data_IF_894090444293
#
_entry.id   IF_894090444293
#
_cell.length_a   1.000
_cell.length_b   1.000
_cell.length_c   1.000
_cell.angle_alpha   90.00
_cell.angle_beta   90.00
_cell.angle_gamma   90.00
#
_symmetry.space_group_name_H-M   'P 1'
#
loop_
_entity.id
_entity.type
_entity.pdbx_description
1 polymer ?
#
# COMPACT_ATOMS: atom_id res chain seq x y z
N UNK A 1 6.84 -20.86 13.69
CA UNK A 1 7.60 -20.48 12.21
C UNK A 1 6.18 -20.50 11.61
N UNK A 2 6.09 -19.36 11.13
CA UNK A 2 4.92 -19.10 9.94
C UNK A 2 5.69 -20.06 8.54
N UNK A 3 5.01 -20.76 7.68
CA UNK A 3 5.23 -22.25 6.56
C UNK A 3 6.26 -20.81 5.88
N UNK A 4 5.95 -20.05 5.12
CA UNK A 4 6.90 -19.00 4.57
C UNK A 4 8.15 -18.62 4.62
N UNK A 5 9.90 -18.80 6.45
CA UNK A 5 10.42 -18.79 6.04
C UNK A 5 10.98 -20.56 6.04
N UNK A 6 10.96 -21.27 5.18
CA UNK A 6 11.32 -22.78 5.54
C UNK A 6 12.44 -22.48 4.14
N UNK A 7 11.82 -22.02 2.90
CA UNK A 7 12.57 -21.52 1.79
C UNK A 7 13.77 -20.98 2.00
N UNK A 8 13.88 -19.81 2.81
CA UNK A 8 14.68 -18.85 3.55
C UNK A 8 15.77 -19.55 4.33
N UNK A 9 15.58 -20.65 4.73
CA UNK A 9 16.40 -21.23 5.66
C UNK A 9 17.68 -22.24 4.59
N UNK A 10 17.58 -22.31 4.02
CA UNK A 10 18.38 -22.85 3.10
C UNK A 10 19.38 -21.65 2.29
N UNK A 11 18.83 -20.49 2.16
CA UNK A 11 19.52 -19.22 1.20
C UNK A 11 19.90 -18.67 2.57
N UNK A 12 19.45 -18.07 3.76
CA UNK A 12 20.42 -17.86 4.93
C UNK A 12 21.78 -18.53 5.44
N UNK A 13 21.55 -19.70 5.23
CA UNK A 13 23.00 -20.74 5.49
C UNK A 13 23.99 -20.25 4.21
N UNK A 14 24.03 -19.28 2.84
CA UNK A 14 24.62 -19.06 1.94
C UNK A 14 24.66 -17.66 2.02
N UNK A 15 23.96 -17.03 3.00
CA UNK A 15 24.03 -15.22 2.80
C UNK A 15 25.27 -15.05 3.11
N UNK A 16 25.48 -13.35 2.72
CA UNK A 16 26.88 -12.95 3.16
C UNK A 16 26.67 -12.22 4.35
N UNK A 17 27.92 -12.20 5.25
CA UNK A 17 28.08 -11.29 6.24
C UNK A 17 26.93 -10.13 6.86
N UNK A 18 26.71 -9.53 6.12
CA UNK A 18 25.91 -8.11 6.21
C UNK A 18 24.29 -8.48 6.26
N UNK A 19 24.30 -9.03 4.87
CA UNK A 19 21.98 -9.58 5.15
C UNK A 19 22.43 -10.95 6.58
N UNK A 20 23.42 -11.70 6.68
CA UNK A 20 23.08 -12.50 7.96
C UNK A 20 23.46 -11.57 9.23
N UNK A 21 23.79 -10.56 9.40
CA UNK A 21 23.75 -9.54 10.27
C UNK A 21 22.53 -8.72 10.53
N UNK A 22 22.08 -8.60 9.32
CA UNK A 22 20.48 -7.82 9.13
C UNK A 22 19.73 -8.57 9.63
N UNK A 23 19.31 -9.81 9.33
CA UNK A 23 18.47 -10.90 9.78
C UNK A 23 18.63 -11.21 11.62
N UNK A 24 19.69 -11.07 11.62
CA UNK A 24 20.36 -11.52 13.29
C UNK A 24 19.38 -10.68 14.19
N UNK A 25 20.03 -8.72 13.58
CA UNK A 25 19.34 -7.64 14.57
C UNK A 25 17.69 -7.65 13.93
N UNK A 26 17.11 -8.59 13.04
CA UNK A 26 15.55 -7.92 12.89
C UNK A 26 15.23 -9.19 13.71
N UNK A 27 15.68 -10.14 14.01
CA UNK A 27 14.76 -11.35 14.78
C UNK A 27 14.87 -10.90 16.60
N UNK A 28 15.96 -10.50 16.67
CA UNK A 28 16.89 -10.12 17.61
C UNK A 28 15.71 -9.00 18.59
N UNK A 29 15.14 -7.81 17.43
CA UNK A 29 14.50 -6.71 17.65
C UNK A 29 12.59 -6.91 17.16
N UNK A 30 12.58 -7.81 16.71
CA UNK A 30 11.30 -8.48 16.63
C UNK A 30 10.44 -8.62 17.72
N UNK A 31 8.94 -8.38 17.37
CA UNK A 31 8.06 -8.38 18.44
C UNK A 31 7.39 -9.76 18.55
N UNK A 32 6.36 -9.56 19.49
CA UNK A 32 6.08 -11.39 19.57
C UNK A 32 5.21 -11.57 18.22
N UNK A 33 4.21 -10.93 18.13
CA UNK A 33 3.52 -11.20 16.71
C UNK A 33 4.19 -11.24 15.30
N UNK A 34 5.58 -11.62 15.23
CA UNK A 34 6.59 -11.92 13.98
C UNK A 34 6.55 -13.95 14.16
N UNK A 35 6.56 -14.18 15.69
CA UNK A 35 7.32 -16.20 15.91
C UNK A 35 6.19 -16.08 16.53
N UNK A 36 5.80 -17.23 16.47
CA UNK A 36 4.71 -18.33 17.16
C UNK A 36 4.76 -17.96 18.28
N UNK A 37 6.63 -17.62 19.01
CA UNK A 37 6.40 -17.73 20.57
C UNK A 37 7.65 -16.84 20.87
N UNK A 38 7.72 -16.36 21.97
CA UNK A 38 9.28 -15.59 22.37
C UNK A 38 10.00 -16.94 22.38
N UNK A 39 9.85 -17.73 23.19
CA UNK A 39 10.92 -18.91 22.85
C UNK A 39 11.89 -19.35 21.54
N UNK A 40 10.44 -19.08 20.09
CA UNK A 40 10.69 -19.25 18.84
C UNK A 40 11.66 -18.40 18.10
N UNK A 41 11.49 -17.09 18.89
CA UNK A 41 12.35 -16.11 18.49
C UNK A 41 14.16 -16.03 18.84
N UNK A 42 13.59 -16.29 20.32
CA UNK A 42 15.09 -16.43 20.98
C UNK A 42 15.76 -17.57 20.42
N UNK A 43 15.15 -19.10 20.16
CA UNK A 43 15.99 -19.91 19.52
C UNK A 43 16.35 -19.89 17.95
N UNK A 44 15.81 -18.61 17.38
CA UNK A 44 16.06 -18.26 15.82
C UNK A 44 17.58 -17.30 15.79
N UNK A 45 17.48 -16.33 16.78
CA UNK A 45 18.35 -15.39 16.84
C UNK A 45 19.25 -16.25 17.94
N UNK A 46 19.50 -16.98 18.46
CA UNK A 46 20.79 -17.89 18.50
C UNK A 46 21.41 -18.79 17.27
N UNK A 47 20.11 -19.13 16.41
CA UNK A 47 20.81 -20.02 15.23
C UNK A 47 21.69 -19.01 14.27
N UNK A 48 20.97 -18.26 14.10
CA UNK A 48 21.42 -16.60 13.21
C UNK A 48 23.09 -16.60 13.77
N UNK A 49 23.21 -15.82 15.24
CA UNK A 49 24.08 -15.81 15.62
C UNK A 49 25.11 -16.64 15.80
N UNK A 50 24.70 -17.69 15.92
CA UNK A 50 25.45 -19.44 15.53
C UNK A 50 26.43 -19.03 13.78
N UNK A 51 25.39 -19.00 13.01
CA UNK A 51 26.02 -19.52 11.83
C UNK A 51 26.76 -18.28 11.36
N UNK A 52 26.03 -16.92 11.75
CA UNK A 52 27.41 -15.52 11.64
C UNK A 52 28.38 -16.22 12.04
N UNK A 53 29.04 -16.30 13.28
CA UNK A 53 30.29 -16.50 14.39
C UNK A 53 30.59 -17.66 13.45
N UNK A 54 30.45 -18.81 12.62
CA UNK A 54 30.29 -20.03 11.88
C UNK A 54 31.38 -19.49 10.86
N UNK A 55 30.34 -19.09 9.65
CA UNK A 55 30.23 -19.02 8.47
C UNK A 55 31.53 -17.88 8.22
N UNK A 56 31.09 -16.66 8.81
CA UNK A 56 32.06 -15.40 8.92
C UNK A 56 32.69 -14.70 9.73
N UNK A 57 32.90 -15.07 11.29
CA UNK A 57 33.75 -15.08 11.81
C UNK A 57 33.81 -13.28 12.10
N UNK A 58 34.67 -12.93 11.73
CA UNK A 58 35.01 -11.39 11.76
C UNK A 58 34.31 -10.74 11.12
N UNK A 59 34.31 -10.89 9.66
CA UNK A 59 33.47 -10.51 8.85
C UNK A 59 31.78 -10.14 9.49
N UNK A 60 31.57 -10.95 9.81
CA UNK A 60 29.71 -10.94 10.27
C UNK A 60 29.49 -9.67 11.99
N UNK A 61 30.94 -9.93 13.33
CA UNK A 61 31.33 -9.52 13.97
C UNK A 61 31.38 -7.59 13.40
N UNK A 62 32.14 -7.75 12.41
CA UNK A 62 32.29 -6.12 11.98
C UNK A 62 30.95 -5.86 11.56
N UNK A 63 30.24 -6.41 10.29
CA UNK A 63 28.62 -5.95 9.99
C UNK A 63 27.91 -5.75 11.57
N UNK A 64 27.68 -6.67 12.17
CA UNK A 64 26.85 -5.91 13.70
C UNK A 64 27.38 -4.73 14.20
N UNK A 65 28.53 -4.85 14.05
CA UNK A 65 29.26 -3.78 15.04
C UNK A 65 29.03 -2.46 13.98
N UNK A 66 29.03 -2.74 12.80
CA UNK A 66 28.56 -1.02 12.15
C UNK A 66 26.89 -0.90 11.52
N UNK A 67 26.11 -2.24 11.89
CA UNK A 67 24.63 -1.78 11.50
C UNK A 67 24.29 -1.59 12.91
N UNK A 68 24.92 -1.90 14.25
CA UNK A 68 24.29 -1.69 15.85
C UNK A 68 24.71 -0.98 16.29
N UNK A 69 25.12 0.26 15.63
CA UNK A 69 25.41 1.37 15.69
C UNK A 69 23.93 2.76 16.60
N UNK A 70 24.20 3.35 17.31
CA UNK A 70 23.64 4.67 17.04
C UNK A 70 23.87 5.54 16.54
N UNK A 71 22.98 6.42 15.46
CA UNK A 71 23.19 6.79 14.65
C UNK A 71 24.35 8.03 14.43
N UNK A 72 25.69 7.96 14.72
CA UNK A 72 26.66 9.40 15.19
C UNK A 72 26.35 10.08 14.10
N UNK A 73 26.00 11.46 13.56
CA UNK A 73 26.31 11.98 12.51
C UNK A 73 27.34 12.17 11.75
N UNK A 74 27.60 11.42 10.69
CA UNK A 74 28.41 11.91 9.54
C UNK A 74 27.83 12.93 8.44
N UNK A 75 28.93 14.03 8.47
CA UNK A 75 29.32 15.17 7.48
C UNK A 75 29.75 15.13 6.46
N UNK A 76 29.49 15.48 5.15
CA UNK A 76 29.94 15.93 4.35
C UNK A 76 31.18 15.33 3.08
N UNK A 77 31.04 15.71 1.71
CA UNK A 77 31.65 16.82 0.84
C UNK A 77 31.51 17.15 0.08
N UNK A 78 31.65 18.16 -0.73
CA UNK A 78 30.18 19.01 -1.71
C UNK A 78 30.77 19.59 -2.94
N UNK A 79 29.67 20.28 -3.33
CA UNK A 79 29.93 21.41 -4.29
C UNK A 79 29.14 21.04 -5.68
N UNK A 80 28.80 21.89 -6.67
CA UNK A 80 28.37 23.17 -6.99
C UNK A 80 27.45 23.71 -7.10
N UNK A 81 26.81 24.27 -6.20
CA UNK A 81 25.55 25.41 -6.42
C UNK A 81 25.28 25.72 -4.78
N UNK A 82 25.53 26.73 -4.13
CA UNK A 82 24.53 27.33 -2.67
C UNK A 82 23.36 27.18 -2.43
N UNK A 83 23.39 26.80 -0.91
CA UNK A 83 22.03 26.83 -0.16
C UNK A 83 20.79 26.25 -0.80
N UNK A 84 20.26 25.42 -1.33
CA UNK A 84 18.92 24.50 -1.07
C UNK A 84 19.31 22.91 -0.33
N UNK A 85 18.30 23.21 0.16
CA UNK A 85 17.99 21.94 0.91
C UNK A 85 17.01 21.00 0.37
N UNK A 86 17.12 19.48 0.69
CA UNK A 86 16.36 18.74 0.19
C UNK A 86 15.09 18.33 0.93
N UNK A 87 13.97 18.62 0.48
CA UNK A 87 12.91 18.85 1.33
C UNK A 87 11.77 17.59 0.89
N UNK A 88 10.94 16.99 1.52
CA UNK A 88 9.71 15.88 0.93
C UNK A 88 8.36 17.61 1.10
N UNK A 89 7.45 17.69 0.52
CA UNK A 89 6.21 19.08 1.16
C UNK A 89 5.41 18.54 0.26
N UNK A 90 3.81 19.02 0.72
CA UNK A 90 3.06 19.15 0.22
C UNK A 90 2.09 20.41 -0.43
N UNK A 91 0.92 20.19 -0.79
CA UNK A 91 0.05 21.51 -0.97
C UNK A 91 -1.32 21.29 0.15
N UNK A 92 -0.95 22.06 1.66
CA UNK A 92 -2.09 20.73 2.50
C UNK A 92 -2.37 19.42 2.58
N UNK A 93 -3.19 18.60 2.49
CA UNK A 93 -3.03 17.70 3.19
C UNK A 93 -2.97 16.56 1.45
N UNK A 94 -2.63 17.41 0.38
CA UNK A 94 -2.36 16.84 -0.90
C UNK A 94 -1.27 15.83 -0.46
N UNK A 95 -0.63 15.35 -2.44
CA UNK A 95 0.61 14.35 -2.28
C UNK A 95 1.78 15.36 -1.86
N UNK A 96 2.28 14.34 -1.39
CA UNK A 96 3.88 14.19 -0.98
C UNK A 96 5.30 14.79 -2.21
N UNK A 97 5.58 15.56 -2.57
CA UNK A 97 6.66 16.09 -3.62
C UNK A 97 8.11 15.64 -3.19
N UNK A 98 9.09 15.47 -3.93
CA UNK A 98 10.70 15.68 -3.92
C UNK A 98 11.15 16.95 -3.50
N UNK A 99 11.67 17.78 -3.40
CA UNK A 99 12.24 19.29 -4.31
C UNK A 99 13.21 20.05 -3.22
N UNK A 100 13.54 21.33 -3.18
CA UNK A 100 14.69 21.91 -2.67
C UNK A 100 13.91 22.96 -1.98
N UNK A 101 15.02 23.81 -0.86
CA UNK A 101 14.23 24.61 -0.60
C UNK A 101 15.32 25.56 0.35
N UNK A 102 15.46 26.71 0.05
CA UNK A 102 16.90 28.07 0.55
C UNK A 102 16.16 28.39 2.10
N UNK A 103 15.21 27.28 2.62
CA UNK A 103 14.68 27.42 3.98
C UNK A 103 13.37 29.20 3.93
N UNK A 104 13.69 30.03 2.98
CA UNK A 104 13.08 30.81 3.08
C UNK A 104 11.55 30.82 2.81
N UNK A 105 10.39 31.90 3.00
CA UNK A 105 9.36 32.00 3.15
C UNK A 105 9.09 33.25 2.05
N UNK A 106 8.17 33.16 0.95
CA UNK A 106 7.30 34.05 0.47
C UNK A 106 5.87 33.86 0.70
N UNK A 107 5.27 35.32 1.29
CA UNK A 107 4.11 35.84 1.73
C UNK A 107 3.52 34.50 3.22
N UNK A 108 4.50 33.93 3.77
CA UNK A 108 4.27 32.61 4.90
C UNK A 108 4.52 31.50 4.53
N UNK A 109 4.26 31.19 3.30
CA UNK A 109 4.83 29.61 2.63
C UNK A 109 6.49 29.11 2.41
N UNK A 110 6.24 28.37 2.61
CA UNK A 110 7.89 27.67 1.96
C UNK A 110 7.82 28.01 0.19
N UNK A 111 9.35 28.56 0.77
CA UNK A 111 9.89 28.66 -1.49
C UNK A 111 10.27 27.22 -1.36
N UNK A 112 10.30 26.51 -2.47
CA UNK A 112 10.32 25.10 -2.65
C UNK A 112 10.40 25.29 -4.32
N UNK A 113 11.53 24.87 -4.65
CA UNK A 113 12.17 24.58 -6.24
C UNK A 113 12.09 23.11 -6.49
N UNK A 114 11.56 22.77 -7.61
CA UNK A 114 11.23 21.36 -7.96
C UNK A 114 12.20 21.14 -9.53
N UNK A 115 12.49 19.45 -9.54
CA UNK A 115 12.98 19.30 -10.71
C UNK A 115 11.82 19.29 -11.96
N UNK A 116 12.47 18.82 -13.31
CA UNK A 116 11.43 18.92 -14.72
C UNK A 116 10.78 17.74 -14.12
N UNK A 117 11.10 16.52 -13.85
CA UNK A 117 10.86 15.07 -13.63
C UNK A 117 9.47 15.14 -12.59
N UNK A 118 9.66 16.11 -11.42
CA UNK A 118 8.50 16.59 -10.49
C UNK A 118 7.30 17.50 -11.19
N UNK A 119 7.91 18.60 -11.99
CA UNK A 119 6.89 19.44 -12.40
C UNK A 119 5.61 19.20 -13.06
N UNK A 120 5.55 17.78 -13.85
CA UNK A 120 4.50 17.57 -14.36
C UNK A 120 3.36 17.25 -12.91
N UNK A 121 3.61 16.43 -12.56
CA UNK A 121 3.02 16.49 -11.26
C UNK A 121 2.57 17.48 -10.40
N UNK A 122 3.44 18.19 -10.64
CA UNK A 122 3.07 19.53 -9.57
C UNK A 122 2.12 20.09 -10.55
N UNK A 123 2.11 20.59 -11.66
CA UNK A 123 1.13 21.04 -12.04
C UNK A 123 0.06 20.55 -12.24
N UNK A 124 -0.32 19.42 -12.47
CA UNK A 124 -1.51 18.42 -12.66
C UNK A 124 -2.62 18.83 -10.57
N UNK A 125 -1.54 18.96 -10.30
CA UNK A 125 -1.88 19.08 -8.62
C UNK A 125 -2.90 20.54 -8.58
N UNK A 126 -1.66 22.09 -9.56
CA UNK A 126 -2.25 22.44 -9.38
C UNK A 126 -3.53 23.14 -10.07
N UNK A 127 -3.59 22.00 -11.25
CA UNK A 127 -5.13 22.22 -12.57
C UNK A 127 -6.13 21.64 -11.35
N UNK A 128 -5.81 20.93 -10.72
CA UNK A 128 -6.87 20.28 -9.72
C UNK A 128 -7.27 20.97 -8.99
N UNK A 129 -7.10 21.66 -8.18
CA UNK A 129 -6.40 23.17 -6.93
C UNK A 129 -7.36 23.98 -7.77
N UNK A 130 -7.07 24.36 -8.61
CA UNK A 130 -8.18 25.36 -9.60
C UNK A 130 -9.58 25.42 -9.59
N UNK A 131 -10.50 24.04 -9.31
CA UNK A 131 -11.74 23.58 -9.02
C UNK A 131 -12.34 24.66 -10.16
N UNK A 132 -12.21 23.97 -11.75
CA UNK A 132 -12.82 24.24 -12.63
C UNK A 132 -12.80 25.33 -13.26
N UNK A 133 -11.93 26.46 -12.68
CA UNK A 133 -11.51 27.78 -13.33
C UNK A 133 -10.61 27.58 -14.58
N UNK A 134 -11.46 27.95 -15.78
CA UNK A 134 -10.49 28.07 -17.22
C UNK A 134 -9.47 28.92 -17.32
N UNK A 135 -9.61 29.72 -16.73
CA UNK A 135 -8.41 31.18 -17.19
C UNK A 135 -7.21 30.46 -15.82
N UNK A 136 -7.68 30.34 -14.68
CA UNK A 136 -6.62 29.42 -13.90
C UNK A 136 -6.01 28.53 -14.61
N UNK A 137 -6.64 27.59 -14.89
CA UNK A 137 -5.83 26.17 -15.69
C UNK A 137 -4.91 26.81 -16.65
N UNK A 138 -5.37 27.46 -17.67
CA UNK A 138 -4.86 27.82 -18.84
C UNK A 138 -3.53 28.70 -18.75
N UNK A 139 -3.89 29.30 -17.18
CA UNK A 139 -2.47 30.34 -16.80
C UNK A 139 -1.34 29.16 -15.93
N UNK A 140 -1.97 27.62 -15.54
CA UNK A 140 -1.17 27.12 -14.98
C UNK A 140 -0.18 26.26 -16.53
N UNK A 141 -1.09 25.79 -17.66
CA UNK A 141 -0.78 25.44 -19.07
C UNK A 141 0.39 26.05 -19.11
N UNK A 142 0.29 27.48 -19.27
CA UNK A 142 1.43 28.55 -19.57
C UNK A 142 2.98 28.29 -19.08
N UNK A 143 2.87 28.05 -18.04
CA UNK A 143 3.66 28.15 -17.34
C UNK A 143 4.59 27.39 -17.99
N UNK A 144 6.03 28.12 -17.81
CA UNK A 144 7.55 26.57 -18.54
C UNK A 144 7.52 25.65 -17.85
N UNK A 145 7.86 24.79 -18.56
CA UNK A 145 8.93 23.64 -17.47
C UNK A 145 10.32 24.14 -17.25
N UNK A 146 9.83 24.42 -16.06
CA UNK A 146 11.16 24.81 -15.29
C UNK A 146 11.54 24.28 -14.38
N UNK A 147 13.24 24.34 -14.02
CA UNK A 147 14.04 24.32 -12.70
C UNK A 147 13.78 25.27 -11.82
N UNK A 148 12.52 25.36 -11.17
CA UNK A 148 12.04 26.68 -10.63
C UNK A 148 11.09 26.34 -9.76
N UNK A 149 10.77 27.99 -8.79
CA UNK A 149 10.29 28.01 -7.80
C UNK A 149 8.73 27.95 -8.17
N UNK A 150 7.99 26.87 -7.22
CA UNK A 150 6.86 26.38 -6.67
C UNK A 150 6.49 28.00 -5.69
N UNK A 151 6.27 28.82 -6.12
CA UNK A 151 5.75 29.83 -5.29
C UNK A 151 4.38 30.66 -6.40
N UNK A 152 3.05 30.14 -6.08
CA UNK A 152 1.26 30.50 -6.54
C UNK A 152 0.73 31.11 -5.10
N UNK A 153 0.07 32.42 -5.34
CA UNK A 153 -0.30 33.07 -4.89
C UNK A 153 -2.11 32.25 -4.55
N UNK A 154 -2.22 31.50 -5.12
CA UNK A 154 -3.62 30.99 -5.35
C UNK A 154 -4.39 29.91 -4.35
N UNK A 155 -4.05 30.09 -2.93
CA UNK A 155 -4.49 29.42 -2.14
C UNK A 155 -3.89 28.19 -1.28
N UNK A 156 -2.86 27.76 -2.08
CA UNK A 156 -2.20 26.58 -1.97
C UNK A 156 -0.96 26.38 -1.47
N UNK A 157 -0.80 26.16 0.05
CA UNK A 157 0.11 26.48 0.86
C UNK A 157 1.33 25.61 0.54
N UNK A 158 2.39 26.00 0.12
CA UNK A 158 3.57 24.98 0.20
C UNK A 158 4.16 24.83 1.85
N UNK A 159 4.26 23.51 2.22
CA UNK A 159 4.47 23.11 3.40
C UNK A 159 5.77 21.83 3.39
N UNK A 160 5.97 22.05 4.44
CA UNK A 160 7.33 20.53 4.30
C UNK A 160 6.52 19.55 5.28
N UNK A 161 7.26 18.55 4.49
CA UNK A 161 6.36 17.28 5.56
C UNK A 161 7.66 16.47 5.97
N UNK A 162 7.38 15.82 6.78
CA UNK A 162 8.42 14.77 7.33
C UNK A 162 7.41 13.88 7.37
N UNK A 163 8.01 12.70 5.82
CA UNK A 163 7.79 11.58 5.76
C UNK A 163 8.11 10.48 6.21
N UNK A 164 6.75 9.05 7.15
CA UNK A 164 7.24 8.28 7.92
C UNK A 164 8.74 7.38 7.43
N UNK A 165 8.93 7.14 6.01
CA UNK A 165 9.45 6.86 5.35
C UNK A 165 10.83 6.84 5.86
N UNK A 166 11.20 8.34 5.81
CA UNK A 166 12.68 8.74 5.89
C UNK A 166 13.13 8.55 7.20
N UNK A 167 12.38 8.17 8.22
CA UNK A 167 12.79 7.37 9.74
C UNK A 167 13.20 6.25 9.59
N UNK A 168 12.82 5.62 8.93
CA UNK A 168 13.20 3.87 8.98
C UNK A 168 14.43 3.89 7.32
N UNK A 169 14.37 4.84 6.28
CA UNK A 169 15.34 5.27 5.58
C UNK A 169 16.14 6.77 5.61
N UNK A 170 16.99 6.58 6.52
CA UNK A 170 17.95 7.77 6.61
C UNK A 170 19.44 8.32 5.78
N UNK A 171 19.15 7.23 5.17
CA UNK A 171 20.46 7.12 4.18
C UNK A 171 19.99 7.52 2.73
N UNK A 172 18.70 7.65 2.74
CA UNK A 172 17.76 7.91 1.33
C UNK A 172 17.39 9.06 0.86
N UNK A 173 18.20 9.32 -0.15
CA UNK A 173 17.91 11.09 -0.77
C UNK A 173 16.53 11.22 -0.98
N UNK A 174 15.92 12.69 -0.21
CA UNK A 174 14.48 12.72 -0.63
C UNK A 174 14.83 13.50 -1.68
N UNK A 175 15.28 14.23 -2.23
CA UNK A 175 15.53 14.61 -3.56
C UNK A 175 15.09 13.63 -4.86
N UNK A 176 15.71 12.38 -4.81
CA UNK A 176 15.27 11.72 -5.53
C UNK A 176 13.95 10.46 -5.33
N UNK A 177 13.10 10.84 -4.23
CA UNK A 177 12.10 10.30 -3.69
C UNK A 177 11.66 10.59 -5.23
N UNK A 178 10.14 10.09 -5.56
CA UNK A 178 9.27 10.42 -6.29
C UNK A 178 7.77 11.11 -6.16
N UNK A 179 7.17 11.44 -6.18
CA UNK A 179 5.66 11.91 -5.60
C UNK A 179 5.14 10.84 -5.28
N UNK A 180 4.73 10.75 -4.14
CA UNK A 180 3.52 9.77 -3.06
C UNK A 180 2.39 10.75 -3.41
N UNK A 181 1.45 10.10 -4.08
CA UNK A 181 0.12 10.19 -3.80
C UNK A 181 -0.67 9.94 -2.32
N UNK A 182 -1.65 10.90 -1.67
CA UNK A 182 -2.20 11.18 -0.51
C UNK A 182 -2.55 9.90 0.67
N UNK A 183 -3.60 9.10 -1.05
CA UNK A 183 -4.14 7.79 -0.38
C UNK A 183 -3.50 6.84 -0.39
N UNK A 184 -2.04 6.84 -0.47
CA UNK A 184 -1.15 5.39 -0.60
C UNK A 184 -0.61 5.56 1.12
N UNK A 185 -1.24 4.61 1.30
CA UNK A 185 -0.56 4.09 2.94
C UNK A 185 0.83 3.95 2.66
N UNK A 186 1.66 4.34 3.70
CA UNK A 186 3.54 4.45 3.87
C UNK A 186 3.48 2.73 4.51
N UNK A 187 3.93 1.93 4.44
CA UNK A 187 4.11 0.82 4.59
C UNK A 187 5.78 0.39 5.03
N UNK A 188 6.57 1.72 5.07
CA UNK A 188 7.74 1.41 5.01
C UNK A 188 8.43 1.02 6.31
N UNK A 189 9.30 -0.06 6.64
CA UNK A 189 9.41 -0.60 7.81
C UNK A 189 11.57 -0.46 8.28
N UNK A 190 11.95 -0.84 9.20
CA UNK A 190 13.12 -0.52 9.16
C UNK A 190 13.83 -1.92 8.35
N UNK A 191 15.00 -1.89 7.96
CA UNK A 191 15.63 -3.35 7.22
C UNK A 191 14.62 -3.34 6.00
N UNK A 192 13.81 -3.26 5.59
CA UNK A 192 13.75 -3.33 4.18
C UNK A 192 14.48 -2.55 3.34
N UNK A 193 14.67 -3.04 1.84
CA UNK A 193 15.53 -2.42 1.15
C UNK A 193 15.45 -1.44 0.57
N UNK A 194 14.03 -0.96 0.21
CA UNK A 194 13.63 0.27 -0.24
C UNK A 194 12.36 1.02 0.61
N UNK A 195 12.48 2.12 0.72
CA UNK A 195 11.06 2.44 0.94
C UNK A 195 9.46 1.92 0.37
N UNK A 196 8.44 1.30 0.77
CA UNK A 196 7.21 0.60 0.57
C UNK A 196 6.14 1.42 0.25
N UNK A 197 4.83 1.24 -0.55
CA UNK A 197 3.57 2.11 -0.24
C UNK A 197 2.51 0.98 -0.66
N UNK A 198 1.42 0.91 -0.31
CA UNK A 198 0.55 0.53 -0.58
C UNK A 198 -0.56 1.28 -0.97
N UNK A 199 -0.80 1.34 -2.63
CA UNK A 199 -2.00 1.95 -3.30
C UNK A 199 -3.28 1.61 -3.03
N UNK A 200 -3.21 0.11 -2.87
CA UNK A 200 -4.78 -0.18 -2.40
C UNK A 200 -4.80 -2.00 -2.52
N UNK A 201 -5.73 -2.15 -1.31
CA UNK A 201 -5.74 -3.38 -0.98
C UNK A 201 -7.34 -4.74 -1.40
N UNK A 202 -7.12 -5.86 -1.92
CA UNK A 202 -8.07 -6.40 -2.32
C UNK A 202 -9.17 -6.70 -1.61
N UNK A 203 -10.63 -7.04 -1.74
CA UNK A 203 -11.45 -7.54 -0.98
C UNK A 203 -11.39 -8.60 0.21
N UNK A 204 -10.22 -9.32 -0.04
CA UNK A 204 -10.22 -10.61 1.24
C UNK A 204 -8.94 -9.51 1.86
N UNK A 205 -8.33 -8.36 2.05
CA UNK A 205 -6.99 -8.02 2.19
C UNK A 205 -5.79 -8.14 1.44
N UNK A 206 -6.10 -8.53 0.27
CA UNK A 206 -4.34 -8.68 -0.79
C UNK A 206 -4.30 -7.26 -1.14
N UNK A 207 -3.00 -6.87 -0.35
CA UNK A 207 -2.06 -5.60 -0.48
C UNK A 207 -1.68 -5.99 -1.55
N UNK A 208 -1.95 -4.39 -2.54
CA UNK A 208 -1.01 -3.84 -3.55
C UNK A 208 0.23 -3.45 -2.66
N UNK A 209 1.33 -3.34 -3.39
CA UNK A 209 2.77 -2.39 -2.91
C UNK A 209 4.02 -2.31 -3.84
N UNK A 210 4.32 -1.19 -3.73
CA UNK A 210 5.22 -0.16 -4.59
C UNK A 210 6.44 -0.12 -3.58
N UNK A 211 7.48 -0.70 -4.12
CA UNK A 211 8.80 -0.31 -3.87
C UNK A 211 9.50 0.46 -4.41
N UNK A 212 10.46 1.51 -4.32
CA UNK A 212 10.77 2.80 -4.48
C UNK A 212 12.17 2.64 -4.30
N UNK A 213 12.85 1.64 -4.83
CA UNK A 213 15.05 1.98 -4.97
C UNK A 213 15.39 2.80 -5.46
N UNK A 214 16.53 2.96 -4.68
CA UNK A 214 17.75 3.86 -5.14
C UNK A 214 17.55 4.73 -6.66
N UNK A 215 17.67 5.58 -6.84
CA UNK A 215 17.69 6.27 -8.45
C UNK A 215 19.41 5.91 -8.51
N UNK A 216 20.18 5.89 -8.10
CA UNK A 216 21.22 5.42 -8.11
C UNK A 216 21.51 3.71 -8.35
N UNK A 217 21.62 3.03 -9.36
CA UNK A 217 22.25 1.50 -9.62
C UNK A 217 23.07 1.12 -8.38
N UNK A 218 24.06 1.63 -8.09
CA UNK A 218 24.95 1.32 -7.01
C UNK A 218 24.54 1.04 -6.28
N UNK A 219 23.52 1.94 -5.83
CA UNK A 219 22.68 1.67 -4.11
C UNK A 219 22.10 0.77 -3.65
N UNK A 220 21.50 0.33 -4.85
CA UNK A 220 20.58 -0.71 -5.07
C UNK A 220 20.87 -2.12 -4.26
N UNK A 221 19.69 -2.78 -3.93
CA UNK A 221 20.84 -3.78 -3.07
C UNK A 221 21.18 -4.72 -4.18
N UNK A 222 20.11 -5.41 -5.57
CA UNK A 222 20.96 -5.57 -6.56
C UNK A 222 21.05 -4.17 -7.86
N UNK A 223 22.41 -4.41 -7.96
CA UNK A 223 22.31 -3.32 -9.01
C UNK A 223 21.69 -3.25 -10.54
N UNK A 224 21.55 -4.46 -10.84
CA UNK A 224 20.29 -4.55 -11.51
C UNK A 224 18.90 -4.72 -11.66
N UNK A 225 18.40 -4.04 -10.72
CA UNK A 225 16.63 -4.74 -10.22
C UNK A 225 16.52 -3.06 -10.56
N UNK A 226 15.38 -3.55 -11.34
CA UNK A 226 14.48 -2.27 -11.38
C UNK A 226 14.36 -1.06 -10.23
N UNK A 227 14.21 -0.06 -10.41
CA UNK A 227 13.72 0.81 -9.48
C UNK A 227 12.61 0.90 -8.90
N UNK A 228 11.33 0.28 -9.45
CA UNK A 228 9.89 0.65 -9.38
C UNK A 228 9.82 -0.98 -8.98
N UNK A 229 8.94 -1.74 -8.13
CA UNK A 229 8.36 -2.71 -7.93
C UNK A 229 7.14 -2.73 -7.79
N UNK A 230 5.98 -3.16 -8.77
CA UNK A 230 5.12 -3.45 -7.87
C UNK A 230 4.67 -4.42 -7.93
N UNK A 231 4.02 -4.79 -6.77
CA UNK A 231 3.59 -6.34 -6.32
C UNK A 231 2.44 -6.24 -5.80
N UNK A 232 1.80 -7.95 -5.91
CA UNK A 232 -0.24 -7.81 -5.44
C UNK A 232 0.68 -9.09 -4.84
N UNK A 233 -0.15 -8.77 -3.34
CA UNK A 233 -0.68 -10.48 -2.69
C UNK A 233 -1.35 -11.27 -3.06
N UNK A 234 -1.41 -12.35 -3.28
CA UNK A 234 -2.55 -13.40 -2.85
C UNK A 234 -3.55 -13.61 -1.73
N UNK A 235 -4.08 -14.42 -1.60
CA UNK A 235 -5.08 -14.83 -0.72
C UNK A 235 -4.25 -15.62 0.32
N UNK A 236 -2.96 -16.13 0.07
CA UNK A 236 -2.27 -16.86 0.79
C UNK A 236 -1.45 -15.86 1.50
N UNK A 237 -0.99 -14.91 0.44
CA UNK A 237 -0.36 -13.54 1.25
C UNK A 237 0.89 -13.87 0.50
N UNK A 238 1.11 -14.42 -0.56
CA UNK A 238 2.21 -14.56 -1.80
C UNK A 238 2.56 -13.49 -2.37
N UNK A 239 3.10 -12.52 -3.09
CA UNK A 239 3.48 -11.64 -3.75
C UNK A 239 4.21 -11.73 -5.27
N UNK A 240 3.00 -11.31 -5.41
CA UNK A 240 3.41 -11.49 -7.27
C UNK A 240 3.76 -10.07 -7.54
N UNK A 241 4.60 -9.85 -9.08
CA UNK A 241 5.23 -8.89 -9.18
C UNK A 241 4.29 -8.53 -10.44
N UNK A 242 3.75 -7.24 -10.30
CA UNK A 242 2.63 -6.93 -11.93
C UNK A 242 3.41 -6.07 -12.46
N UNK A 243 4.31 -5.09 -11.99
CA UNK A 243 5.46 -4.35 -12.83
C UNK A 243 6.80 -4.01 -12.43
N UNK A 244 7.57 -4.32 -12.96
CA UNK A 244 9.06 -3.96 -12.42
C UNK A 244 9.90 -3.28 -13.60
N UNK A 245 10.53 -1.62 -13.16
CA UNK A 245 11.07 -1.23 -14.25
C UNK A 245 11.74 0.87 -13.69
N UNK A 246 12.32 0.84 -14.30
CA UNK A 246 12.66 2.47 -14.40
C UNK A 246 11.38 3.51 -14.22
N UNK A 247 10.52 3.27 -15.25
CA UNK A 247 9.92 4.24 -15.39
C UNK A 247 8.69 4.76 -14.24
N UNK A 248 8.36 5.53 -13.75
CA UNK A 248 7.49 6.20 -12.94
C UNK A 248 6.26 6.09 -13.32
N UNK A 249 6.21 7.02 -14.71
CA UNK A 249 5.03 6.74 -15.50
C UNK A 249 3.70 5.96 -16.28
N UNK A 250 4.49 4.82 -16.14
CA UNK A 250 4.42 3.04 -16.44
C UNK A 250 4.54 2.78 -15.05
N UNK A 251 5.25 2.45 -13.87
CA UNK A 251 4.44 2.57 -12.55
C UNK A 251 3.17 2.94 -12.59
N UNK A 252 2.75 3.76 -12.97
CA UNK A 252 1.32 4.66 -12.38
C UNK A 252 0.25 4.50 -13.06
N UNK A 253 0.70 4.19 -14.30
CA UNK A 253 -0.57 2.72 -15.33
C UNK A 253 -0.69 2.11 -14.88
N UNK A 254 0.06 1.28 -13.99
CA UNK A 254 -0.46 -0.32 -13.64
C UNK A 254 -0.85 0.24 -12.02
N UNK A 255 -0.18 1.11 -11.70
CA UNK A 255 -1.28 0.78 -10.11
C UNK A 255 -2.29 1.56 -9.91
N UNK A 256 -2.67 2.66 -11.22
CA UNK A 256 -4.17 3.01 -11.62
C UNK A 256 -5.33 1.69 -12.03
N UNK A 257 -4.46 0.66 -12.75
CA UNK A 257 -5.51 -0.53 -13.26
C UNK A 257 -5.61 -0.85 -12.08
N UNK A 258 -4.78 -1.14 -11.28
CA UNK A 258 -5.06 -2.61 -10.06
C UNK A 258 -6.24 -1.27 -9.14
N UNK A 259 -5.95 0.06 -9.01
CA UNK A 259 -6.61 0.99 -7.96
C UNK A 259 -8.13 0.89 -8.70
N UNK A 260 -8.11 0.84 -10.17
CA UNK A 260 -9.45 0.42 -10.45
C UNK A 260 -10.45 -0.91 -9.93
N UNK A 261 -9.48 -1.93 -10.86
CA UNK A 261 -9.97 -3.28 -9.97
C UNK A 261 -9.90 -3.22 -8.65
N UNK A 262 -9.35 -2.88 -7.85
CA UNK A 262 -9.44 -3.35 -6.41
C UNK A 262 -10.77 -2.24 -6.10
N UNK A 263 -11.39 -1.32 -6.50
CA UNK A 263 -12.42 -0.29 -6.16
C UNK A 263 -13.48 -0.48 -6.55
N UNK A 264 -13.58 -1.63 -8.19
CA UNK A 264 -14.35 -2.15 -8.74
C UNK A 264 -14.82 -3.40 -7.58
N UNK A 265 -14.01 -4.25 -7.05
CA UNK A 265 -14.12 -5.56 -6.69
C UNK A 265 -14.83 -5.37 -5.39
N UNK A 266 -14.74 -4.39 -4.69
CA UNK A 266 -15.41 -3.58 -3.42
C UNK A 266 -16.34 -3.01 -3.23
N UNK A 267 -16.84 -1.98 -4.44
CA UNK A 267 -18.13 -2.09 -5.13
C UNK A 267 -18.96 -3.35 -4.94
N UNK A 268 -19.02 -4.69 -5.76
CA UNK A 268 -19.17 -5.63 -5.57
C UNK A 268 -19.37 -6.01 -4.57
N UNK A 269 -18.43 -6.38 -3.57
CA UNK A 269 -18.33 -6.94 -2.13
C UNK A 269 -19.22 -6.06 -1.36
N UNK A 270 -19.66 -4.58 -1.23
CA UNK A 270 -20.69 -3.84 -0.68
C UNK A 270 -22.29 -4.17 -1.40
N UNK A 271 -22.13 -4.73 -2.03
CA UNK A 271 -23.62 -4.51 -2.86
C UNK A 271 -24.04 -6.22 -2.47
N UNK A 272 -22.73 -7.36 -3.15
CA UNK A 272 -23.59 -8.38 -2.65
C UNK A 272 -23.53 -8.98 -1.10
N UNK A 273 -24.61 -9.79 -0.76
CA UNK A 273 -24.75 -10.50 0.58
C UNK A 273 -23.45 -11.65 0.60
N UNK A 274 -22.95 -12.19 2.10
CA UNK A 274 -22.09 -13.08 1.82
C UNK A 274 -22.04 -13.89 0.85
N UNK A 275 -23.60 -14.56 1.01
CA UNK A 275 -23.48 -15.81 0.01
C UNK A 275 -23.51 -15.41 -1.53
N UNK A 276 -23.97 -14.62 -2.03
CA UNK A 276 -24.33 -13.66 -3.66
C UNK A 276 -22.60 -13.52 -3.52
N UNK A 277 -21.81 -13.34 -2.84
CA UNK A 277 -20.52 -12.98 -3.11
C UNK A 277 -19.89 -14.47 -3.28
N UNK A 278 -20.15 -15.33 -2.58
CA UNK A 278 -19.44 -16.45 -2.52
C UNK A 278 -19.72 -17.54 -3.51
N UNK A 279 -21.03 -17.15 -4.00
CA UNK A 279 -21.22 -17.85 -5.04
C UNK A 279 -21.33 -17.96 -6.36
N UNK A 280 -21.11 -16.30 -6.33
CA UNK A 280 -20.14 -15.36 -7.42
C UNK A 280 -18.90 -15.56 -7.64
N UNK A 281 -18.17 -15.80 -6.88
CA UNK A 281 -16.89 -15.58 -6.76
C UNK A 281 -16.23 -17.76 -7.29
N UNK A 282 -17.18 -18.37 -6.61
CA UNK A 282 -16.73 -19.94 -6.77
C UNK A 282 -17.82 -20.47 -8.22
N UNK A 283 -18.66 -19.41 -9.00
CA UNK A 283 -18.78 -19.90 -10.34
C UNK A 283 -17.81 -18.59 -11.26
N UNK A 284 -16.83 -17.73 -11.05
CA UNK A 284 -16.26 -17.70 -11.53
C UNK A 284 -14.84 -18.91 -12.11
N UNK A 285 -14.70 -19.45 -11.54
CA UNK A 285 -13.57 -20.51 -11.37
C UNK A 285 -13.77 -21.11 -12.82
N UNK A 286 -14.82 -20.99 -12.98
CA UNK A 286 -15.35 -22.28 -14.57
C UNK A 286 -16.14 -21.71 -15.71
N UNK A 287 -16.25 -19.93 -15.21
CA UNK A 287 -16.55 -19.23 -15.98
C UNK A 287 -15.81 -19.52 -17.84
N UNK A 288 -16.31 -19.35 -18.96
CA UNK A 288 -15.56 -18.72 -20.25
C UNK A 288 -14.60 -17.99 -19.98
N UNK A 289 -13.44 -17.94 -20.84
CA UNK A 289 -12.89 -16.71 -21.08
C UNK A 289 -13.45 -15.29 -21.50
N UNK A 290 -13.27 -14.16 -20.64
CA UNK A 290 -14.23 -13.01 -21.14
C UNK A 290 -15.53 -12.92 -20.26
N UNK A 291 -15.75 -13.70 -19.31
CA UNK A 291 -17.25 -14.11 -18.62
C UNK A 291 -16.90 -13.70 -17.30
N UNK A 292 -17.55 -12.95 -17.05
CA UNK A 292 -17.89 -13.15 -15.45
C UNK A 292 -19.22 -13.01 -14.66
N UNK A 293 -19.30 -13.95 -13.85
CA UNK A 293 -20.33 -14.22 -13.07
C UNK A 293 -21.17 -13.35 -12.12
N UNK A 294 -20.26 -11.98 -11.96
CA UNK A 294 -21.27 -10.71 -11.36
C UNK A 294 -21.90 -10.13 -12.16
N UNK A 295 -22.34 -10.68 -13.32
CA UNK A 295 -23.45 -10.15 -14.31
C UNK A 295 -25.02 -11.39 -14.14
N UNK A 296 -24.89 -12.27 -12.94
CA UNK A 296 -25.74 -13.20 -12.48
C UNK A 296 -26.73 -12.63 -11.80
N UNK A 297 -25.91 -12.01 -11.08
CA UNK A 297 -26.13 -11.31 -9.81
C UNK A 297 -26.39 -9.55 -9.84
N UNK A 298 -25.43 -9.09 -10.71
CA UNK A 298 -26.11 -7.51 -10.47
C UNK A 298 -25.09 -7.17 -11.75
N UNK A 299 -26.31 -5.82 -11.97
CA UNK A 299 -25.08 -5.12 -13.52
C UNK A 299 -24.09 -4.47 -13.39
N UNK A 300 -23.23 -5.41 -13.45
CA UNK A 300 -21.17 -5.03 -13.22
C UNK A 300 -20.50 -4.61 -14.02
N UNK A 301 -21.79 -3.63 -15.22
CA UNK A 301 -21.37 -2.90 -15.97
C UNK A 301 -21.46 -1.22 -15.22
N UNK A 302 -22.74 -1.42 -14.50
CA UNK A 302 -22.97 -0.37 -13.75
C UNK A 302 -22.01 0.20 -12.90
N UNK A 303 -21.63 -0.98 -12.17
CA UNK A 303 -20.57 -1.50 -10.59
C UNK A 303 -19.10 -0.39 -11.09
N UNK A 304 -18.78 -1.14 -12.24
CA UNK A 304 -17.44 -0.54 -12.84
C UNK A 304 -17.37 0.51 -13.55
N UNK A 305 -18.29 0.78 -14.22
CA UNK A 305 -18.42 2.59 -14.56
C UNK A 305 -18.34 3.28 -13.31
N UNK A 306 -18.93 3.01 -12.22
CA UNK A 306 -19.37 4.09 -10.83
C UNK A 306 -18.04 3.95 -10.26
N UNK A 307 -16.70 2.78 -10.23
CA UNK A 307 -15.81 2.88 -9.81
C UNK A 307 -14.82 3.37 -10.66
N UNK A 308 -14.90 3.17 -12.38
CA UNK A 308 -14.04 4.08 -12.71
C UNK A 308 -14.35 5.72 -12.90
N UNK A 309 -15.93 5.93 -12.43
CA UNK A 309 -16.34 7.66 -12.00
C UNK A 309 -15.41 8.36 -11.10
N UNK A 310 -15.56 7.08 -10.19
CA UNK A 310 -14.62 7.57 -8.68
C UNK A 310 -13.13 7.71 -8.79
N UNK A 311 -12.46 7.18 -9.38
CA UNK A 311 -11.37 6.85 -9.50
C UNK A 311 -10.53 7.99 -10.79
N UNK A 312 -11.37 8.41 -12.06
CA UNK A 312 -10.75 9.07 -12.50
C UNK A 312 -10.64 10.44 -12.35
N UNK A 313 -9.87 11.18 -12.20
CA UNK A 313 -9.51 12.43 -11.97
C UNK A 313 -11.12 13.56 -12.93
N UNK A 314 -10.87 14.50 -12.77
CA UNK A 314 -12.39 15.42 -13.07
C UNK A 314 -11.69 16.47 -14.46
N UNK A 315 -12.62 15.90 -15.43
CA UNK A 315 -12.13 16.29 -17.14
C UNK A 315 -11.46 16.01 -17.40
N UNK A 316 -11.72 15.05 -18.72
CA UNK A 316 -12.49 15.11 -19.85
C UNK A 316 -13.67 14.94 -20.19
N UNK A 317 -14.75 15.18 -20.34
CA UNK A 317 -15.77 14.53 -20.99
C UNK A 317 -15.61 14.72 -22.56
N UNK A 318 -15.89 13.57 -22.83
CA UNK A 318 -15.09 13.87 -24.47
C UNK A 318 -15.47 15.24 -25.23
N UNK A 319 -14.75 15.87 -25.43
CA UNK A 319 -14.62 16.49 -26.61
C UNK A 319 -14.65 15.90 -27.77
N UNK A 320 -14.70 14.17 -28.30
CA UNK A 320 -14.76 13.76 -28.98
C UNK A 320 -13.48 13.03 -29.43
N UNK A 321 -12.33 13.18 -28.77
CA UNK A 321 -11.10 12.16 -28.82
C UNK A 321 -11.60 10.44 -28.90
N UNK A 322 -11.46 10.26 -30.12
CA UNK A 322 -11.32 8.72 -30.11
C UNK A 322 -10.23 8.14 -29.27
N UNK A 323 -9.24 8.75 -29.35
CA UNK A 323 -7.58 8.04 -28.38
C UNK A 323 -8.30 7.97 -26.97
N UNK A 324 -8.76 9.30 -26.45
CA UNK A 324 -8.83 9.07 -25.09
C UNK A 324 -9.91 8.09 -24.91
N UNK A 325 -10.97 8.00 -25.59
CA UNK A 325 -12.13 6.79 -25.53
C UNK A 325 -11.33 5.19 -25.59
N UNK A 326 -10.29 5.15 -26.76
CA UNK A 326 -10.05 3.95 -26.69
C UNK A 326 -9.01 3.22 -25.52
N UNK A 327 -8.14 4.90 -24.88
CA UNK A 327 -7.13 3.96 -23.86
C UNK A 327 -8.09 4.09 -22.77
N UNK A 328 -8.96 4.87 -22.32
CA UNK A 328 -9.98 4.44 -21.05
C UNK A 328 -10.77 3.29 -21.30
N UNK A 329 -11.11 2.80 -22.29
CA UNK A 329 -11.44 1.50 -22.50
C UNK A 329 -10.75 0.32 -22.23
N UNK A 330 -9.15 0.65 -22.45
CA UNK A 330 -8.17 -0.26 -22.60
C UNK A 330 -7.92 -0.63 -21.15
N UNK A 331 -8.13 0.65 -20.16
CA UNK A 331 -7.27 0.74 -18.84
C UNK A 331 -8.62 0.31 -18.10
N UNK A 332 -10.17 0.17 -18.15
CA UNK A 332 -11.32 -0.37 -17.93
C UNK A 332 -11.20 -1.77 -18.33
N UNK A 333 -11.10 -2.38 -19.26
CA UNK A 333 -10.55 -4.12 -19.80
C UNK A 333 -9.26 -4.26 -18.73
N UNK A 334 -8.29 -3.70 -18.79
CA UNK A 334 -7.06 -4.16 -18.01
C UNK A 334 -7.53 -4.40 -16.36
N UNK A 335 -8.37 -3.32 -15.71
CA UNK A 335 -9.13 -3.65 -14.60
C UNK A 335 -9.91 -4.62 -14.27
N UNK A 336 -10.58 -5.01 -15.32
CA UNK A 336 -11.91 -5.98 -15.13
C UNK A 336 -11.43 -7.21 -15.59
N UNK A 337 -10.23 -7.36 -16.45
CA UNK A 337 -8.98 -8.39 -16.27
C UNK A 337 -8.24 -8.82 -14.97
N UNK A 338 -7.88 -7.87 -14.34
CA UNK A 338 -7.42 -8.18 -13.29
C UNK A 338 -8.44 -8.78 -12.02
N UNK A 339 -9.76 -7.71 -12.13
CA UNK A 339 -10.51 -7.82 -11.34
C UNK A 339 -10.95 -9.13 -10.94
N UNK A 340 -11.46 -9.79 -11.99
CA UNK A 340 -11.62 -10.80 -12.32
C UNK A 340 -10.99 -12.16 -11.72
N UNK A 341 -9.41 -12.35 -12.37
CA UNK A 341 -8.69 -13.35 -12.09
C UNK A 341 -8.22 -13.23 -10.42
N UNK A 342 -8.04 -12.28 -10.10
CA UNK A 342 -7.59 -11.98 -8.95
C UNK A 342 -8.52 -11.82 -7.87
N UNK A 343 -9.50 -11.20 -7.49
CA UNK A 343 -10.01 -10.39 -6.31
C UNK A 343 -11.83 -10.88 -6.73
N UNK A 344 -12.22 -11.23 -7.89
CA UNK A 344 -13.51 -12.04 -8.17
C UNK A 344 -13.32 -13.60 -8.19
N UNK A 345 -12.25 -13.77 -8.95
CA UNK A 345 -12.40 -15.30 -9.03
C UNK A 345 -12.15 -16.01 -8.02
N UNK A 346 -12.36 -17.35 -6.73
CA UNK A 346 -12.12 -17.74 -6.12
C UNK A 346 -11.06 -18.67 -5.81
N UNK A 347 -9.72 -18.22 -5.32
CA UNK A 347 -8.98 -19.85 -5.42
C UNK A 347 -9.38 -20.11 -3.68
N UNK A 348 -8.05 -21.14 -3.24
CA UNK A 348 -8.54 -22.59 -2.44
C UNK A 348 -8.53 -21.40 -0.57
N UNK A 349 -7.91 -20.46 -0.61
CA UNK A 349 -7.97 -19.70 0.71
C UNK A 349 -9.04 -18.69 0.27
N UNK A 350 -9.11 -17.75 -0.72
CA UNK A 350 -10.40 -17.09 -1.15
C UNK A 350 -12.01 -17.54 -0.41
N UNK A 351 -11.91 -19.38 -1.03
CA UNK A 351 -13.03 -20.33 -0.77
C UNK A 351 -13.40 -20.28 0.77
N UNK A 352 -12.31 -20.14 1.65
CA UNK A 352 -12.16 -20.67 3.00
C UNK A 352 -12.21 -19.36 3.60
N UNK A 353 -12.00 -17.99 3.46
CA UNK A 353 -12.26 -16.66 3.23
C UNK A 353 -14.16 -16.62 3.18
N UNK A 354 -14.59 -16.72 1.58
CA UNK A 354 -15.91 -16.88 1.55
C UNK A 354 -16.78 -17.40 2.70
N UNK A 355 -16.23 -18.60 2.99
CA UNK A 355 -17.50 -19.76 3.18
C UNK A 355 -17.14 -19.07 5.14
N UNK A 356 -15.71 -18.84 5.60
CA UNK A 356 -15.82 -17.91 6.48
C UNK A 356 -16.86 -16.65 7.19
N UNK A 357 -17.17 -15.84 5.83
CA UNK A 357 -17.97 -14.66 5.66
C UNK A 357 -19.26 -15.20 6.04
N UNK A 358 -19.67 -16.26 5.63
CA UNK A 358 -20.95 -16.59 5.50
C UNK A 358 -21.89 -16.98 7.00
N UNK A 359 -20.25 -17.35 7.44
CA UNK A 359 -20.74 -18.08 8.94
C UNK A 359 -20.95 -17.37 10.12
N UNK A 360 -20.76 -15.96 9.91
CA UNK A 360 -20.64 -14.84 10.54
C UNK A 360 -22.10 -14.40 10.85
N UNK A 361 -22.59 -14.41 12.22
CA UNK A 361 -23.99 -14.34 12.47
C UNK A 361 -24.28 -12.75 13.11
N UNK A 362 -25.32 -12.78 12.53
CA UNK A 362 -25.97 -11.28 13.00
C UNK A 362 -26.37 -11.12 13.97
N UNK A 363 -25.63 -9.38 14.50
CA UNK A 363 -26.57 -9.65 16.72
C UNK A 363 -27.55 -9.32 16.62
N UNK A 364 -28.93 -8.66 15.66
CA UNK A 364 -30.41 -8.81 15.64
C UNK A 364 -30.44 -9.72 15.82
N UNK A 365 -30.35 -11.33 14.83
CA UNK A 365 -30.76 -12.64 15.07
C UNK A 365 -30.58 -13.67 16.17
N UNK A 366 -29.09 -12.93 16.80
CA UNK A 366 -28.46 -13.65 17.95
C UNK A 366 -29.32 -13.11 19.41
N UNK A 367 -29.58 -11.75 19.19
CA UNK A 367 -30.28 -11.09 20.23
C UNK A 367 -31.96 -11.91 20.50
N UNK A 368 -32.41 -11.85 18.87
CA UNK A 368 -34.05 -12.75 18.81
C UNK A 368 -33.86 -14.08 18.99
N UNK A 369 -32.82 -14.68 19.08
CA UNK A 369 -32.66 -16.32 19.66
C UNK A 369 -32.48 -15.96 21.45
N UNK A 370 -32.17 -15.10 21.91
CA UNK A 370 -31.97 -15.38 23.48
C UNK A 370 -30.67 -15.04 23.87
N UNK A 371 -29.87 -14.91 22.77
CA UNK A 371 -28.28 -14.95 23.78
C UNK A 371 -27.99 -13.24 23.98
N UNK A 372 -27.06 -13.50 25.57
CA UNK A 372 -27.18 -12.52 26.17
C UNK A 372 -25.69 -11.71 25.47
N UNK A 373 -25.70 -10.93 24.51
CA UNK A 373 -24.91 -10.15 23.92
C UNK A 373 -24.75 -8.85 24.28
N UNK A 374 -23.66 -8.68 25.06
CA UNK A 374 -23.29 -7.19 25.63
C UNK A 374 -22.82 -6.38 24.27
N UNK A 375 -24.33 -5.51 23.77
CA UNK A 375 -23.68 -4.40 22.77
C UNK A 375 -22.85 -3.80 24.08
N UNK A 376 -21.70 -3.36 23.68
CA UNK A 376 -21.29 -2.66 24.24
C UNK A 376 -21.72 -1.26 23.50
N UNK A 377 -21.64 0.47 24.69
CA UNK A 377 -22.40 1.34 24.15
C UNK A 377 -20.91 2.09 24.03
N UNK A 378 -20.65 2.84 23.17
CA UNK A 378 -22.00 3.32 22.03
C UNK A 378 -22.19 2.76 20.44
N UNK A 379 -22.37 1.53 20.32
CA UNK A 379 -22.19 1.14 19.11
C UNK A 379 -23.86 1.26 18.41
N UNK A 380 -23.63 2.31 17.34
CA UNK A 380 -24.47 2.80 17.20
C UNK A 380 -25.35 1.83 15.99
N UNK A 381 -25.33 0.74 15.80
CA UNK A 381 -25.96 -0.64 15.21
C UNK A 381 -25.62 -1.86 15.11
N UNK A 382 -26.38 -3.03 14.46
CA UNK A 382 -26.21 -4.34 14.62
C UNK A 382 -24.93 -4.90 13.78
N UNK A 383 -24.46 -5.58 14.01
CA UNK A 383 -22.82 -6.12 14.24
C UNK A 383 -22.12 -7.21 13.77
N UNK A 384 -21.66 -8.03 13.34
CA UNK A 384 -21.40 -9.37 13.15
C UNK A 384 -20.15 -9.82 14.13
N UNK A 385 -20.82 -11.38 14.59
CA UNK A 385 -20.12 -11.87 15.90
C UNK A 385 -19.61 -12.98 15.12
N UNK A 386 -18.16 -13.39 15.30
CA UNK A 386 -17.30 -14.18 14.28
C UNK A 386 -16.51 -15.38 16.06
N UNK A 387 -16.49 -16.41 15.69
CA UNK A 387 -15.73 -17.38 16.65
C UNK A 387 -14.53 -16.44 17.10
N UNK A 388 -13.53 -15.89 16.59
CA UNK A 388 -12.28 -14.84 16.64
C UNK A 388 -12.65 -13.43 17.39
N UNK A 389 -13.54 -12.65 17.03
CA UNK A 389 -14.24 -11.73 17.91
C UNK A 389 -15.17 -10.86 16.91
N UNK A 390 -15.49 -9.90 17.55
CA UNK A 390 -16.91 -9.06 16.84
C UNK A 390 -16.94 -7.89 16.10
N UNK A 391 -17.30 -7.41 15.40
CA UNK A 391 -17.83 -5.85 14.65
C UNK A 391 -19.32 -5.41 15.25
N UNK A 392 -18.45 -3.86 15.28
CA UNK A 392 -20.06 -3.32 15.35
C UNK A 392 -20.24 -1.85 14.19
N UNK A 393 -21.23 -1.37 13.62
CA UNK A 393 -21.49 -0.64 13.35
C UNK A 393 -21.05 0.52 13.59
N UNK A 394 -20.36 1.85 13.25
CA UNK A 394 -20.06 3.12 14.37
C UNK A 394 -20.32 3.92 12.89
N UNK A 395 -21.50 4.98 12.50
CA UNK A 395 -21.89 5.80 12.15
C UNK A 395 -22.29 5.23 10.49
N UNK A 396 -20.93 5.68 9.60
CA UNK A 396 -21.28 4.82 8.44
C UNK A 396 -20.31 3.91 7.91
N UNK A 397 -19.37 3.55 9.16
CA UNK A 397 -18.37 2.38 9.06
C UNK A 397 -18.37 1.49 10.08
N UNK A 398 -17.66 1.03 10.42
CA UNK A 398 -17.36 -0.69 11.09
C UNK A 398 -16.35 -0.28 12.22
N UNK A 399 -16.26 -1.12 13.32
CA UNK A 399 -15.51 -1.39 14.14
C UNK A 399 -15.10 -2.66 14.53
N UNK A 400 -13.96 -3.34 14.54
CA UNK A 400 -13.52 -4.61 14.60
C UNK A 400 -12.84 -4.66 15.84
N UNK A 401 -13.12 -5.54 16.43
CA UNK A 401 -12.51 -5.74 18.08
C UNK A 401 -12.13 -7.23 18.06
N UNK A 402 -10.76 -7.78 18.31
CA UNK A 402 -9.94 -8.89 18.03
C UNK A 402 -9.07 -8.70 19.22
N UNK A 403 -9.34 -9.38 20.40
CA UNK A 403 -8.44 -9.61 21.30
C UNK A 403 -8.48 -8.15 22.24
N UNK A 404 -7.62 -7.42 22.30
CA UNK A 404 -7.10 -6.29 23.02
C UNK A 404 -7.49 -4.87 22.27
N UNK A 405 -7.19 -5.44 20.70
CA UNK A 405 -7.18 -4.24 19.85
C UNK A 405 -8.47 -4.12 18.98
N UNK A 406 -8.99 -2.60 18.85
CA UNK A 406 -9.91 -2.08 17.91
C UNK A 406 -9.26 -1.36 16.82
N UNK A 407 -10.00 -1.60 15.74
CA UNK A 407 -9.96 -0.96 14.70
C UNK A 407 -10.93 -0.84 13.57
N UNK A 408 -11.26 0.89 13.04
CA UNK A 408 -12.48 1.33 11.99
C UNK A 408 -12.26 0.60 10.59
N UNK A 409 -12.90 0.54 10.28
CA UNK A 409 -13.04 0.42 8.24
C UNK A 409 -14.39 0.86 7.99
N UNK A 410 -14.57 1.19 6.81
CA UNK A 410 -15.50 2.03 5.84
C UNK A 410 -16.48 1.10 5.55
N UNK A 411 -16.18 -0.30 5.37
CA UNK A 411 -16.74 -1.11 4.45
C UNK A 411 -17.01 -2.33 5.41
N UNK A 412 -17.82 -3.28 5.69
CA UNK A 412 -18.08 -4.55 6.42
C UNK A 412 -16.99 -5.47 5.67
N UNK A 413 -16.45 -5.31 4.39
CA UNK A 413 -16.01 -6.38 3.55
C UNK A 413 -14.21 -6.15 4.28
N UNK A 414 -14.21 -4.76 4.31
CA UNK A 414 -12.87 -4.54 4.85
C UNK A 414 -12.47 -4.63 6.33
N UNK A 415 -13.66 -4.69 6.86
CA UNK A 415 -13.90 -5.37 8.34
C UNK A 415 -13.68 -6.96 8.57
N UNK A 416 -14.24 -7.49 7.66
CA UNK A 416 -14.34 -9.20 7.45
C UNK A 416 -13.40 -9.69 7.03
N UNK A 417 -12.09 -8.94 6.31
CA UNK A 417 -10.87 -8.96 5.59
C UNK A 417 -9.73 -8.79 6.52
N UNK A 418 -9.98 -7.93 7.18
CA UNK A 418 -9.06 -7.76 8.71
C UNK A 418 -9.24 -8.49 9.72
N UNK A 419 -10.42 -9.19 10.23
CA UNK A 419 -10.74 -9.76 11.14
C UNK A 419 -9.95 -11.20 10.63
N UNK A 420 -10.70 -11.59 9.41
CA UNK A 420 -10.10 -12.87 8.63
C UNK A 420 -8.36 -12.90 9.09
N UNK A 421 -8.07 -12.14 8.33
CA UNK A 421 -6.20 -12.57 8.69
C UNK A 421 -5.72 -12.07 10.12
N UNK A 422 -6.30 -11.67 11.16
CA UNK A 422 -6.24 -12.72 12.47
C UNK A 422 -6.81 -13.91 12.58
N UNK A 423 -7.74 -14.08 12.19
CA UNK A 423 -7.94 -15.67 12.49
C UNK A 423 -6.71 -16.56 11.65
N UNK A 424 -6.84 -16.80 10.29
CA UNK A 424 -5.69 -17.10 9.50
C UNK A 424 -4.46 -16.86 9.99
N UNK A 425 -3.82 -15.62 10.88
CA UNK A 425 -2.84 -16.09 11.52
C UNK A 425 -2.42 -16.89 13.10
N UNK A 426 -4.16 -16.67 13.65
CA UNK A 426 -3.87 -17.40 14.82
C UNK A 426 -4.07 -19.18 14.58
N UNK A 427 -4.68 -19.33 13.65
CA UNK A 427 -4.66 -20.97 13.27
C UNK A 427 -3.41 -21.06 12.97
N UNK A 428 -2.46 -20.73 11.85
CA UNK A 428 -0.90 -20.84 11.67
C UNK A 428 0.02 -20.79 12.94
N UNK A 429 -0.94 -19.92 13.80
CA UNK A 429 0.59 -19.98 15.32
C UNK A 429 0.02 -21.31 16.04
N UNK A 430 -0.96 -22.41 15.56
CA UNK A 430 -1.34 -23.51 16.07
C UNK A 430 -0.97 -24.68 15.92
N UNK A 431 -0.59 -24.48 14.67
CA UNK A 431 -0.45 -25.53 13.28
C UNK A 431 1.08 -25.72 13.84
#
# INVERSE_FOLDING_TARGET
MRIRHIATFAETIRTDPVTLAREYLSARDATIHEFSSEESRLAYVDVLLALGRFQHRTAFARALNHLDRPAEAVNEVPSVGTSMRAVAWSFGEGPTFPGFTDDTNWNGFLNVRVTPATWSYVLAELIAGADGDADLIEQYRQMPEIDGLVSLTHSLTTTEVAPRWADFFPDYPIATMVPIPESWTDESWRHETAPSFSPCGGPCGELAQVWIDYEDRTRREIPEAARFSFCRRDTVGELHTAYAGDDYDELMRHVAIEQLACSFAHRLGRMLTPSEWQDMRLSNRTAGAGVCASHDVVDANMVMLDAWRATRAAAIVGTGDVTDLANDLDHVNAAWTIATRHYLTSDDEGARFDSWRVTGRDVPSLVAEGHDLTTVPPSDGPGRVYAVGFMEAYGSGWIVNAGNSSRTFDALIDADAHLWSVSATSESARA
#
